data_IF_227666974631
#
_entry.id   IF_227666974631
#
_cell.length_a   1.000
_cell.length_b   1.000
_cell.length_c   1.000
_cell.angle_alpha   90.00
_cell.angle_beta   90.00
_cell.angle_gamma   90.00
#
_symmetry.space_group_name_H-M   'P 1'
#
loop_
_entity.id
_entity.type
_entity.pdbx_description
1 polymer ?
#
# COMPACT_ATOMS: atom_id res chain seq x y z
N UNK A 1 -13.07 8.33 16.12
CA UNK A 1 -12.17 8.54 15.61
C UNK A 1 -11.24 8.00 14.17
N UNK A 2 -10.59 9.19 13.54
CA UNK A 2 -10.04 8.16 12.21
C UNK A 2 -9.04 7.16 12.36
N UNK A 3 -9.37 5.91 11.90
CA UNK A 3 -8.63 4.42 11.80
C UNK A 3 -7.97 4.53 10.34
N UNK A 4 -6.67 4.35 10.56
CA UNK A 4 -5.74 4.38 8.78
C UNK A 4 -5.50 2.47 9.11
N UNK A 5 -5.47 1.37 8.15
CA UNK A 5 -4.50 0.66 7.97
C UNK A 5 -3.76 1.19 6.72
N UNK A 6 -2.53 1.12 7.10
CA UNK A 6 -1.14 1.60 6.23
C UNK A 6 -0.53 -0.07 6.14
N UNK A 7 -0.48 -0.74 4.96
CA UNK A 7 0.64 -2.29 4.54
C UNK A 7 1.63 -1.58 3.51
N UNK A 8 2.57 -2.78 3.83
CA UNK A 8 3.63 -3.08 3.01
C UNK A 8 3.07 -3.51 2.07
N UNK A 9 2.80 -3.80 0.55
CA UNK A 9 2.19 -4.56 -0.05
C UNK A 9 3.01 -5.54 -0.40
N UNK A 10 4.28 -5.71 -0.62
CA UNK A 10 5.34 -6.84 -0.95
C UNK A 10 5.37 -7.78 -0.23
N UNK A 11 5.14 -7.01 1.28
CA UNK A 11 5.56 -8.19 2.29
C UNK A 11 4.18 -8.59 2.18
N UNK A 12 3.16 -8.64 2.22
CA UNK A 12 1.74 -8.95 1.86
C UNK A 12 2.05 -10.06 1.17
N UNK A 13 2.48 -9.71 -0.25
CA UNK A 13 2.15 -10.76 -1.67
C UNK A 13 3.19 -11.85 -0.69
N UNK A 14 3.92 -11.48 -0.90
CA UNK A 14 5.11 -12.73 0.20
C UNK A 14 4.38 -13.56 1.55
N UNK A 15 3.88 -13.25 2.13
CA UNK A 15 3.54 -13.65 3.35
C UNK A 15 1.81 -14.36 2.80
N UNK A 16 1.59 -14.41 2.10
CA UNK A 16 -0.18 -15.30 1.73
C UNK A 16 0.14 -15.91 0.51
N UNK A 17 -0.10 -17.38 1.19
CA UNK A 17 0.11 -18.11 0.01
C UNK A 17 -0.85 -17.85 -0.92
N UNK A 18 -2.16 -17.38 -1.35
CA UNK A 18 -2.75 -16.85 -2.34
C UNK A 18 -1.90 -15.94 -3.68
N UNK A 19 -1.52 -14.97 -3.03
CA UNK A 19 -0.93 -13.92 -3.22
C UNK A 19 0.42 -14.23 -3.93
N UNK A 20 1.22 -14.98 -3.15
CA UNK A 20 2.66 -15.85 -3.57
C UNK A 20 2.50 -16.30 -4.77
N UNK A 21 1.55 -17.66 -4.61
CA UNK A 21 1.60 -18.29 -5.92
C UNK A 21 0.90 -17.35 -7.11
N UNK A 22 0.80 -16.17 -7.07
CA UNK A 22 0.19 -15.61 -8.21
C UNK A 22 1.38 -14.39 -8.11
N UNK A 23 1.83 -13.71 -7.36
CA UNK A 23 3.06 -12.99 -7.65
C UNK A 23 4.52 -13.85 -8.02
N UNK A 24 4.57 -15.07 -8.33
CA UNK A 24 5.25 -15.97 -9.08
C UNK A 24 5.12 -15.99 -10.35
N UNK A 25 3.87 -16.38 -11.17
CA UNK A 25 3.27 -15.84 -12.11
C UNK A 25 3.07 -14.22 -12.79
N UNK A 26 2.67 -13.80 -12.06
CA UNK A 26 2.22 -12.42 -12.37
C UNK A 26 2.79 -11.16 -10.98
N UNK A 27 3.64 -10.62 -10.53
CA UNK A 27 3.51 -9.90 -9.98
C UNK A 27 2.78 -8.34 -9.59
N UNK A 28 2.67 -8.01 -11.19
CA UNK A 28 1.56 -7.19 -11.36
C UNK A 28 0.21 -7.48 -10.89
N UNK A 29 -0.86 -8.84 -11.34
CA UNK A 29 -1.37 -9.13 -10.62
C UNK A 29 -1.96 -9.87 -9.50
N UNK A 30 -0.63 -10.23 -8.68
CA UNK A 30 -0.56 -9.84 -7.25
C UNK A 30 -0.31 -8.83 -6.64
N UNK A 31 -0.24 -7.61 -7.52
CA UNK A 31 -0.68 -6.46 -6.89
C UNK A 31 -2.29 -5.96 -6.77
N UNK A 32 -2.59 -6.30 -7.85
CA UNK A 32 -4.37 -5.95 -8.56
C UNK A 32 -5.53 -6.44 -7.47
N UNK A 33 -5.10 -7.90 -7.15
CA UNK A 33 -5.97 -8.88 -6.25
C UNK A 33 -5.65 -8.27 -4.51
N UNK A 34 -4.38 -7.91 -4.52
CA UNK A 34 -4.40 -7.35 -3.05
C UNK A 34 -4.90 -6.31 -2.79
N UNK A 35 -5.15 -4.98 -3.70
CA UNK A 35 -5.92 -4.11 -3.86
C UNK A 35 -7.28 -4.39 -3.69
N UNK A 36 -7.48 -5.34 -4.85
CA UNK A 36 -8.93 -5.52 -4.34
C UNK A 36 -9.54 -6.39 -3.21
N UNK A 37 -8.89 -6.84 -2.29
CA UNK A 37 -9.07 -7.29 -1.20
C UNK A 37 -9.16 -6.21 -0.30
N UNK A 38 -8.51 -5.20 -0.17
CA UNK A 38 -8.41 -4.29 0.48
C UNK A 38 -9.39 -2.92 0.26
N UNK A 39 -10.26 -3.23 -0.70
CA UNK A 39 -10.99 -2.33 -1.30
C UNK A 39 -12.10 -3.60 -0.50
N UNK A 40 -12.12 -4.28 -0.27
CA UNK A 40 -13.32 -4.70 0.41
C UNK A 40 -13.50 -4.89 1.65
N UNK A 41 -11.88 -4.88 2.42
CA UNK A 41 -11.57 -4.67 3.64
C UNK A 41 -12.16 -3.53 4.29
N UNK A 42 -11.63 -2.29 3.28
CA UNK A 42 -12.33 -0.77 3.82
C UNK A 42 -13.55 -0.85 3.59
N UNK A 43 -14.69 -1.14 2.86
CA UNK A 43 -16.06 -1.45 2.78
C UNK A 43 -16.13 -1.56 3.81
N UNK A 44 -15.86 -3.39 4.35
CA UNK A 44 -16.44 -4.12 5.28
C UNK A 44 -16.32 -3.17 6.87
N UNK A 45 -14.98 -2.70 6.80
CA UNK A 45 -14.54 -1.94 7.74
C UNK A 45 -14.39 -0.54 8.57
N UNK A 46 -15.09 0.01 7.02
CA UNK A 46 -15.18 1.57 7.09
C UNK A 46 -13.71 2.25 7.76
N UNK A 47 -12.50 1.71 7.39
CA UNK A 47 -11.45 2.23 7.53
C UNK A 47 -10.78 3.17 6.75
N UNK A 48 -9.52 4.14 6.52
CA UNK A 48 -8.80 4.03 5.61
C UNK A 48 -7.72 3.29 5.10
N UNK A 49 -8.02 3.04 4.30
CA UNK A 49 -6.35 1.72 3.75
C UNK A 49 -5.67 2.62 2.76
N UNK A 50 -4.19 2.63 2.86
CA UNK A 50 -2.94 2.63 2.32
C UNK A 50 -2.11 1.57 1.57
N UNK A 51 -2.21 1.11 0.57
CA UNK A 51 -1.14 0.04 0.00
C UNK A 51 0.22 0.90 -0.45
N UNK A 52 1.28 -0.02 0.36
CA UNK A 52 2.45 0.85 0.02
C UNK A 52 3.24 -0.06 -0.64
N UNK A 53 3.69 0.22 -1.79
CA UNK A 53 4.77 -1.19 -2.98
C UNK A 53 5.75 0.01 -2.96
N UNK A 54 7.24 -0.61 -2.64
CA UNK A 54 8.16 -0.71 -2.28
C UNK A 54 8.60 -0.22 -3.98
N UNK A 55 9.35 1.04 -5.09
CA UNK A 55 10.30 0.77 -5.96
C UNK A 55 11.22 0.63 -6.13
N UNK A 56 11.30 -1.30 -5.83
CA UNK A 56 13.16 -1.84 -6.21
C UNK A 56 12.85 -2.25 -7.22
N UNK A 57 11.62 -2.25 -7.79
CA UNK A 57 11.00 -2.73 -9.25
C UNK A 57 11.24 -1.78 -10.80
N UNK A 58 10.43 -0.66 -9.91
CA UNK A 58 9.97 0.20 -10.94
C UNK A 58 11.09 1.05 -11.28
N UNK A 59 11.17 2.07 -12.85
CA UNK A 59 11.95 2.60 -13.04
C UNK A 59 11.34 4.22 -13.14
N UNK A 60 11.72 4.64 -11.69
CA UNK A 60 10.75 6.03 -11.91
C UNK A 60 11.23 6.95 -10.92
N UNK A 61 11.52 8.26 -11.11
CA UNK A 61 11.84 8.82 -9.97
C UNK A 61 11.37 9.63 -9.48
N UNK A 62 9.67 9.32 -9.29
CA UNK A 62 8.39 9.95 -8.82
C UNK A 62 7.82 8.76 -8.25
N UNK A 63 7.44 9.57 -6.93
CA UNK A 63 5.87 8.47 -6.09
C UNK A 63 4.69 8.65 -6.73
N UNK A 64 4.43 7.20 -7.27
CA UNK A 64 3.25 7.77 -8.67
C UNK A 64 2.22 7.01 -7.01
N UNK A 65 0.56 7.46 -7.33
CA UNK A 65 -0.05 7.47 -6.31
C UNK A 65 -1.68 7.49 -6.88
N UNK A 66 -2.24 6.31 -6.90
CA UNK A 66 -3.11 6.14 -7.14
C UNK A 66 -4.27 5.84 -5.93
N UNK A 67 -5.13 6.39 -6.42
CA UNK A 67 -6.62 6.03 -5.44
C UNK A 67 -7.57 5.07 -6.16
N UNK A 68 -7.91 3.85 -5.95
CA UNK A 68 -8.62 2.64 -6.46
C UNK A 68 -9.85 2.59 -5.41
N UNK A 69 -11.15 2.53 -5.86
CA UNK A 69 -12.39 2.82 -5.08
C UNK A 69 -12.27 2.40 -3.66
N UNK A 70 -11.55 4.40 -3.24
CA UNK A 70 -11.42 4.71 -1.93
C UNK A 70 -10.01 4.06 -1.15
N UNK A 71 -8.66 2.87 -2.01
CA UNK A 71 -8.13 2.78 -1.03
C UNK A 71 -7.04 3.68 -2.16
N UNK A 72 -5.87 4.23 -1.07
CA UNK A 72 -4.95 4.58 -1.34
C UNK A 72 -3.77 3.91 -1.62
N UNK A 73 -3.21 3.60 -3.28
CA UNK A 73 -2.22 2.68 -3.40
C UNK A 73 -1.07 3.74 -4.29
N UNK A 74 0.22 3.30 -3.32
CA UNK A 74 1.48 4.18 -3.42
C UNK A 74 2.30 3.41 -4.18
N UNK A 75 3.09 4.23 -4.78
CA UNK A 75 4.47 3.70 -5.00
C UNK A 75 5.94 4.50 -4.57
N UNK A 76 6.11 3.92 -4.13
CA UNK A 76 7.48 4.60 -3.67
C UNK A 76 8.31 5.67 -4.53
N UNK A 77 9.45 5.99 -4.13
CA UNK A 77 11.20 5.80 -5.53
C UNK A 77 11.56 5.34 -5.14
N UNK A 78 12.48 4.93 -6.51
CA UNK A 78 13.63 4.46 -6.09
C UNK A 78 15.07 4.81 -5.21
N UNK A 79 15.16 3.93 -3.97
CA UNK A 79 15.90 3.95 -2.94
C UNK A 79 15.22 4.45 -1.56
N UNK A 80 13.75 4.61 -1.72
CA UNK A 80 12.68 4.59 -1.09
C UNK A 80 12.14 3.74 -0.43
N UNK A 81 11.98 2.96 0.78
CA UNK A 81 11.65 1.69 1.33
C UNK A 81 10.14 2.06 1.81
N UNK A 82 9.30 1.06 1.68
CA UNK A 82 7.87 1.12 2.33
C UNK A 82 7.78 1.63 3.76
N UNK A 83 8.57 0.77 4.36
CA UNK A 83 9.12 1.57 6.15
C UNK A 83 9.11 3.00 6.15
N UNK A 84 10.14 3.53 5.18
CA UNK A 84 10.15 5.45 5.47
C UNK A 84 9.70 5.83 4.84
N UNK A 85 8.72 5.22 4.55
CA UNK A 85 7.36 5.71 3.44
C UNK A 85 6.29 6.03 4.85
N UNK A 86 5.93 5.10 5.17
CA UNK A 86 4.86 4.46 6.24
C UNK A 86 5.61 5.40 7.42
N UNK A 87 6.42 5.48 8.10
CA UNK A 87 7.01 6.48 8.91
C UNK A 87 6.63 7.99 9.42
N UNK A 88 7.07 8.76 7.74
CA UNK A 88 6.61 10.02 7.16
C UNK A 88 5.56 10.06 7.38
N UNK A 89 4.59 9.10 6.86
CA UNK A 89 3.03 9.51 6.55
C UNK A 89 2.74 9.04 7.80
N UNK A 90 2.78 8.52 8.49
CA UNK A 90 2.18 8.47 10.20
C UNK A 90 2.62 9.80 10.54
N UNK A 91 3.77 10.05 10.73
CA UNK A 91 4.32 11.36 11.50
C UNK A 91 3.42 12.85 10.93
N UNK A 92 3.06 12.62 9.77
CA UNK A 92 2.84 13.85 9.22
C UNK A 92 1.14 13.64 9.61
N UNK A 93 0.43 12.56 9.46
CA UNK A 93 -1.01 12.29 9.97
C UNK A 93 -0.94 12.24 11.63
N UNK A 94 -0.31 12.55 12.70
CA UNK A 94 -0.22 13.00 13.95
C UNK A 94 0.01 14.27 14.08
N UNK A 95 1.20 14.96 13.04
CA UNK A 95 0.90 16.42 13.60
C UNK A 95 -0.65 17.11 12.71
N UNK A 96 -1.28 16.65 11.85
CA UNK A 96 -2.24 17.21 11.05
C UNK A 96 -3.12 16.95 12.18
N UNK A 97 -3.06 15.58 13.15
CA UNK A 97 -4.61 15.92 14.11
C UNK A 97 -4.11 16.65 15.45
N UNK A 98 -3.28 17.74 15.31
CA UNK A 98 -2.68 18.42 16.53
C UNK A 98 -3.85 19.75 16.35
N UNK A 99 -4.34 20.09 15.26
CA UNK A 99 -5.40 20.98 15.23
C UNK A 99 -6.70 20.73 15.45
#
# INVERSE_FOLDING_TARGET
MKEFLIIDGYNIINAWPDLKEISERSLEEARDVLVDKMVEYRFYTNIEVIVVFDAYRVDGAKVKRDRIKGVDVIFTKKNQTADSYIEKKVEQLAKDKKI
#
